data_IF_704645372889
#
_entry.id   IF_704645372889
#
_cell.length_a   1.000
_cell.length_b   1.000
_cell.length_c   1.000
_cell.angle_alpha   90.00
_cell.angle_beta   90.00
_cell.angle_gamma   90.00
#
_symmetry.space_group_name_H-M   'P 1'
#
loop_
_entity.id
_entity.type
_entity.pdbx_description
1 polymer ?
#
# COMPACT_ATOMS: atom_id res chain seq x y z
N UNK A 1 -16.75 -20.77 10.15
CA UNK A 1 -15.48 -19.70 10.50
C UNK A 1 -14.31 -19.83 10.14
N UNK A 2 -13.65 -19.45 9.36
CA UNK A 2 -12.09 -19.13 9.33
C UNK A 2 -11.69 -18.56 10.78
N UNK A 3 -11.07 -19.00 11.57
CA UNK A 3 -10.95 -18.35 12.46
C UNK A 3 -9.73 -17.67 12.61
N UNK A 4 -9.02 -17.98 11.74
CA UNK A 4 -6.95 -17.49 11.41
C UNK A 4 -7.71 -15.93 10.82
N UNK A 5 -7.09 -14.91 11.50
CA UNK A 5 -6.64 -13.64 10.63
C UNK A 5 -5.69 -12.86 10.70
N UNK A 6 -5.22 -12.67 9.68
CA UNK A 6 -4.02 -12.12 9.42
C UNK A 6 -3.95 -10.91 9.33
N UNK A 7 -2.84 -10.17 10.66
CA UNK A 7 -2.87 -8.54 11.23
C UNK A 7 -1.72 -8.17 10.20
N UNK A 8 -1.85 -7.39 9.71
CA UNK A 8 -0.61 -6.32 8.92
C UNK A 8 -0.67 -4.95 9.59
N UNK A 9 0.68 -4.66 10.29
CA UNK A 9 1.02 -3.58 10.71
C UNK A 9 1.26 -2.29 9.77
N UNK A 10 0.90 -1.35 9.60
CA UNK A 10 1.40 -0.20 8.68
C UNK A 10 2.07 0.87 9.92
N UNK A 11 3.41 0.61 10.12
CA UNK A 11 4.42 1.18 10.82
C UNK A 11 4.42 2.66 10.32
N UNK A 12 4.79 2.99 9.18
CA UNK A 12 4.94 4.76 8.67
C UNK A 12 4.39 4.49 7.54
N UNK A 13 3.92 5.62 7.38
CA UNK A 13 2.94 5.64 5.83
C UNK A 13 3.95 6.67 4.89
N UNK A 14 3.46 7.46 3.34
CA UNK A 14 4.07 8.63 2.65
C UNK A 14 3.64 9.71 3.27
N UNK A 15 2.24 10.28 3.95
CA UNK A 15 2.35 11.09 4.15
C UNK A 15 2.49 12.10 5.04
N UNK A 16 2.85 13.30 5.32
CA UNK A 16 3.21 14.28 5.66
C UNK A 16 2.92 13.98 7.21
N UNK A 17 2.82 13.38 8.15
CA UNK A 17 2.13 13.10 9.59
C UNK A 17 3.47 13.41 10.42
N UNK A 18 4.72 13.21 10.38
CA UNK A 18 5.71 13.24 10.81
C UNK A 18 5.45 14.08 12.80
N UNK A 19 5.21 15.50 12.23
CA UNK A 19 4.80 16.82 12.86
C UNK A 19 3.35 16.04 14.03
N UNK A 20 2.68 15.11 13.44
CA UNK A 20 1.60 15.26 14.22
C UNK A 20 1.44 14.10 15.30
N UNK A 21 2.58 13.20 15.96
CA UNK A 21 2.44 12.55 16.24
C UNK A 21 4.12 12.11 16.60
N UNK A 22 4.95 11.99 18.20
CA UNK A 22 6.42 11.76 18.31
C UNK A 22 6.56 10.45 18.23
N UNK A 23 5.06 9.29 17.90
CA UNK A 23 5.84 7.78 17.99
C UNK A 23 5.67 7.57 16.77
N UNK A 24 5.60 8.49 15.80
CA UNK A 24 5.77 7.92 13.94
C UNK A 24 6.98 7.59 13.92
N UNK A 25 7.58 6.19 13.46
CA UNK A 25 9.42 6.17 13.15
C UNK A 25 9.64 6.76 12.13
N UNK A 26 10.84 7.16 11.70
CA UNK A 26 11.19 8.05 10.78
C UNK A 26 12.89 7.60 10.13
N UNK A 27 13.54 7.50 11.42
CA UNK A 27 14.80 6.80 11.12
C UNK A 27 14.10 4.81 10.44
N UNK A 28 15.36 4.69 9.75
CA UNK A 28 15.06 2.69 9.20
C UNK A 28 15.46 2.42 11.10
N UNK A 29 16.17 2.52 11.82
CA UNK A 29 16.23 2.34 13.40
C UNK A 29 15.14 1.94 13.58
N UNK A 30 14.07 3.23 13.63
CA UNK A 30 12.96 3.67 14.55
C UNK A 30 11.75 2.42 14.05
N UNK A 31 12.00 2.66 12.67
CA UNK A 31 10.97 1.88 11.99
C UNK A 31 11.06 0.53 11.85
N UNK A 32 12.10 -0.49 12.01
CA UNK A 32 12.68 -1.94 12.43
C UNK A 32 12.30 -1.81 14.26
N UNK A 33 12.38 -0.96 15.12
CA UNK A 33 12.09 -1.37 16.08
C UNK A 33 10.69 -1.33 16.13
N UNK A 34 9.93 -0.66 15.35
CA UNK A 34 8.25 -0.74 15.74
C UNK A 34 7.51 -1.98 14.75
N UNK A 35 8.20 -2.43 13.94
CA UNK A 35 8.38 -3.71 13.47
C UNK A 35 8.63 -4.86 13.85
N UNK A 36 9.70 -4.79 14.71
CA UNK A 36 9.70 -5.93 15.97
C UNK A 36 8.78 -5.97 17.28
N UNK A 37 8.79 -4.61 17.54
CA UNK A 37 7.11 -4.68 18.67
C UNK A 37 6.20 -4.72 17.77
N UNK A 38 5.61 -4.79 16.63
CA UNK A 38 4.39 -5.13 16.27
C UNK A 38 4.64 -6.98 15.41
N UNK A 39 5.22 -7.20 15.20
CA UNK A 39 5.48 -8.45 15.52
C UNK A 39 5.11 -9.28 17.17
N UNK A 40 6.31 -8.83 17.87
CA UNK A 40 5.93 -9.49 19.42
C UNK A 40 4.03 -9.02 19.61
N UNK A 41 3.71 -8.20 19.35
CA UNK A 41 2.22 -7.52 19.64
C UNK A 41 0.97 -8.47 18.97
N UNK A 42 1.49 -9.89 17.81
CA UNK A 42 0.61 -10.80 17.05
C UNK A 42 0.82 -10.00 15.52
N UNK A 43 1.52 -8.80 15.69
CA UNK A 43 1.61 -8.81 13.65
C UNK A 43 1.89 -10.12 12.67
N UNK A 44 1.14 -10.31 11.81
CA UNK A 44 1.95 -11.55 11.19
C UNK A 44 2.77 -10.55 9.77
N UNK A 45 2.28 -9.47 9.39
CA UNK A 45 2.92 -8.76 8.24
C UNK A 45 3.28 -7.38 8.82
N UNK A 46 3.81 -6.50 8.35
CA UNK A 46 4.46 -5.29 8.38
C UNK A 46 4.50 -4.78 7.12
N UNK A 47 3.87 -3.38 7.00
CA UNK A 47 3.94 -3.00 5.97
C UNK A 47 5.09 -1.41 5.87
N UNK A 48 5.62 -0.95 5.33
CA UNK A 48 6.59 -0.54 5.09
C UNK A 48 7.24 0.38 4.33
N UNK A 49 6.69 2.06 4.71
CA UNK A 49 7.90 2.98 3.73
C UNK A 49 9.38 3.34 4.64
N UNK A 50 10.24 4.19 3.40
CA UNK A 50 10.46 5.01 4.37
C UNK A 50 10.93 6.24 4.39
N UNK A 51 11.53 6.90 5.45
CA UNK A 51 11.56 8.53 5.20
C UNK A 51 12.89 8.76 5.32
N UNK A 52 13.36 9.70 4.90
CA UNK A 52 14.82 10.57 5.01
C UNK A 52 14.75 11.22 6.51
N UNK A 53 15.83 10.35 6.93
CA UNK A 53 16.18 10.69 8.55
C UNK A 53 16.41 12.21 8.97
N UNK A 54 16.99 12.99 8.24
CA UNK A 54 16.90 14.27 8.26
C UNK A 54 16.15 15.30 8.45
N UNK A 55 14.57 14.95 7.47
CA UNK A 55 13.94 15.83 7.07
C UNK A 55 12.72 15.30 7.80
N UNK A 56 12.48 13.79 7.49
CA UNK A 56 10.91 12.99 8.33
C UNK A 56 9.98 12.91 6.33
N UNK A 57 10.19 13.64 5.74
CA UNK A 57 9.95 13.18 4.45
C UNK A 57 10.07 11.76 3.71
N UNK A 58 9.07 11.62 2.98
CA UNK A 58 9.14 10.45 2.48
C UNK A 58 10.10 10.19 1.40
N UNK A 59 10.77 8.19 1.08
CA UNK A 59 12.02 8.76 0.51
C UNK A 59 12.10 7.13 -0.42
N UNK A 60 12.72 7.25 -1.28
CA UNK A 60 12.48 5.84 -2.46
C UNK A 60 13.92 5.12 -2.31
N UNK A 61 14.46 6.02 -1.94
CA UNK A 61 16.29 5.35 -1.38
C UNK A 61 16.07 4.07 -1.30
N UNK A 62 16.80 3.45 -1.77
CA UNK A 62 16.76 1.74 -1.57
C UNK A 62 17.83 1.32 -0.56
N UNK A 63 18.60 2.04 -0.05
CA UNK A 63 19.63 2.27 1.10
C UNK A 63 18.81 2.38 2.35
N UNK A 64 17.89 2.91 2.46
CA UNK A 64 17.44 3.10 3.62
C UNK A 64 15.98 2.15 3.27
N UNK A 65 15.42 1.42 2.55
CA UNK A 65 14.62 0.08 2.49
C UNK A 65 15.18 -1.19 3.21
N UNK A 66 17.26 -1.47 2.67
CA UNK A 66 17.94 -2.32 2.84
C UNK A 66 18.34 -2.57 4.24
N UNK A 67 18.53 -1.23 4.59
CA UNK A 67 18.72 -0.89 6.32
C UNK A 67 17.71 -1.26 6.94
N UNK A 68 16.21 -0.76 7.08
CA UNK A 68 15.09 -1.49 7.23
C UNK A 68 14.78 -3.00 7.33
N UNK A 69 15.04 -3.31 6.65
CA UNK A 69 14.97 -4.77 6.07
C UNK A 69 16.09 -5.72 6.73
N UNK A 70 17.76 -5.06 6.56
CA UNK A 70 18.46 -5.97 7.57
C UNK A 70 18.18 -6.16 8.98
N UNK A 71 18.18 -4.90 9.58
CA UNK A 71 17.87 -4.56 11.34
C UNK A 71 16.07 -5.49 11.40
N UNK A 72 15.56 -5.76 10.81
CA UNK A 72 14.41 -6.10 11.22
C UNK A 72 14.56 -8.14 11.20
N UNK A 73 15.59 -8.41 9.77
CA UNK A 73 15.78 -9.80 9.56
C UNK A 73 16.76 -10.60 10.74
N UNK A 74 17.96 -9.12 11.46
CA UNK A 74 18.63 -9.50 12.58
C UNK A 74 18.22 -9.70 13.80
N UNK A 75 16.81 -8.76 14.12
CA UNK A 75 16.38 -9.13 15.03
C UNK A 75 15.43 -10.30 15.78
N UNK A 76 15.61 -11.52 14.73
CA UNK A 76 14.79 -12.59 14.83
C UNK A 76 13.73 -13.01 14.89
N UNK A 77 12.65 -11.78 14.74
CA UNK A 77 11.55 -11.29 14.49
C UNK A 77 11.14 -12.55 13.46
N UNK A 78 9.84 -13.68 13.46
CA UNK A 78 8.95 -14.56 12.54
C UNK A 78 8.02 -12.96 11.93
N UNK A 79 8.07 -12.34 11.04
CA UNK A 79 7.50 -11.56 10.64
C UNK A 79 7.83 -11.10 9.03
N UNK A 80 6.84 -11.36 8.12
CA UNK A 80 6.43 -10.99 6.82
C UNK A 80 6.97 -9.67 6.37
N UNK A 81 7.86 -9.00 5.94
CA UNK A 81 7.84 -8.15 5.11
C UNK A 81 7.11 -7.21 3.92
N UNK A 82 6.32 -6.29 4.06
CA UNK A 82 5.66 -5.86 3.07
C UNK A 82 6.40 -4.43 2.52
N UNK A 83 6.74 -3.95 1.67
CA UNK A 83 7.50 -2.85 1.21
C UNK A 83 6.75 -2.08 0.23
N UNK A 84 6.37 -0.99 0.60
CA UNK A 84 5.30 -0.17 -0.42
C UNK A 84 6.13 0.06 -1.86
N UNK A 85 5.43 -0.35 -2.98
CA UNK A 85 5.90 -0.27 -4.70
C UNK A 85 4.54 1.52 -4.67
N UNK A 86 4.69 2.26 -4.02
CA UNK A 86 3.54 3.21 -4.61
C UNK A 86 4.24 4.58 -4.81
N UNK A 87 4.84 4.61 -3.96
CA UNK A 87 5.76 6.07 -4.08
C UNK A 87 5.97 6.39 -5.59
N UNK A 88 5.70 7.38 -5.92
CA UNK A 88 6.32 7.77 -7.36
C UNK A 88 5.67 7.77 -8.20
N UNK A 89 4.15 7.76 -7.81
CA UNK A 89 2.74 8.41 -8.47
C UNK A 89 2.29 9.97 -8.63
N UNK A 90 2.74 10.78 -7.55
CA UNK A 90 2.00 12.04 -7.87
C UNK A 90 2.58 12.89 -8.74
N UNK A 91 1.19 13.36 -9.14
CA UNK A 91 1.39 14.62 -10.12
C UNK A 91 0.47 15.83 -9.88
N UNK A 92 1.04 16.76 -9.51
CA UNK A 92 0.66 18.16 -9.32
C UNK A 92 0.06 18.98 -10.55
N UNK A 93 -0.84 19.20 -10.43
CA UNK A 93 -1.56 19.71 -12.01
C UNK A 93 -1.24 21.41 -11.94
N UNK A 94 -0.47 21.90 -12.81
CA UNK A 94 -0.54 23.13 -12.84
C UNK A 94 -1.76 24.39 -12.59
N UNK A 95 -1.81 25.38 -12.15
CA UNK A 95 -2.64 26.13 -11.68
C UNK A 95 -3.61 27.09 -12.98
N UNK A 96 -4.86 26.79 -12.87
CA UNK A 96 -6.13 26.75 -13.78
C UNK A 96 -5.86 26.61 -15.04
N UNK A 97 -5.55 27.77 -16.25
CA UNK A 97 -5.63 27.33 -17.93
C UNK A 97 -4.47 26.81 -17.95
N UNK A 98 -3.40 26.59 -17.20
CA UNK A 98 -1.67 26.17 -17.71
C UNK A 98 -2.03 24.54 -16.73
N UNK A 99 -2.37 23.57 -16.76
CA UNK A 99 -2.40 22.37 -16.39
C UNK A 99 -1.37 21.34 -16.55
N UNK A 100 -0.45 21.73 -17.42
CA UNK A 100 0.67 21.29 -18.42
C UNK A 100 1.94 21.52 -17.20
N UNK A 101 1.74 22.78 -16.44
CA UNK A 101 2.85 23.27 -15.75
C UNK A 101 3.10 22.51 -14.33
N UNK A 102 3.21 21.10 -14.12
CA UNK A 102 2.92 20.42 -12.95
C UNK A 102 3.70 21.00 -11.96
N UNK A 103 3.29 21.01 -10.74
CA UNK A 103 3.94 21.85 -9.53
C UNK A 103 5.32 20.98 -8.85
N UNK A 104 5.41 21.58 -7.76
CA UNK A 104 6.94 21.37 -7.36
C UNK A 104 6.93 20.14 -6.62
N UNK A 105 5.55 20.11 -6.19
CA UNK A 105 5.38 18.43 -5.08
C UNK A 105 4.72 16.93 -6.20
N UNK A 106 5.66 17.53 -7.81
CA UNK A 106 5.16 16.40 -8.32
C UNK A 106 7.04 15.30 -8.51
N UNK A 107 6.40 13.60 -8.26
CA UNK A 107 7.07 12.86 -8.32
C UNK A 107 7.11 11.59 -8.87
N UNK A 108 5.84 12.21 -10.15
CA UNK A 108 5.82 11.04 -10.99
C UNK A 108 6.96 10.64 -11.99
N UNK A 109 7.07 9.15 -11.55
CA UNK A 109 8.12 8.23 -12.66
C UNK A 109 7.32 6.97 -13.10
N UNK A 110 8.77 6.13 -13.94
CA UNK A 110 8.01 5.20 -14.22
C UNK A 110 7.77 3.37 -13.20
N UNK A 111 7.53 2.83 -13.78
CA UNK A 111 6.79 2.09 -13.01
C UNK A 111 8.06 0.80 -12.74
N UNK A 112 9.04 0.93 -13.47
CA UNK A 112 10.27 -0.20 -13.35
C UNK A 112 10.95 0.87 -11.87
N UNK A 113 11.24 2.13 -12.22
CA UNK A 113 11.99 3.03 -11.13
C UNK A 113 11.08 3.18 -9.67
N UNK A 114 9.85 2.69 -9.24
CA UNK A 114 9.23 2.63 -8.59
C UNK A 114 9.26 1.20 -7.59
N UNK A 115 10.09 0.11 -8.65
CA UNK A 115 10.55 -0.92 -8.00
C UNK A 115 11.64 -1.72 -7.77
N UNK A 116 12.94 -0.55 -7.70
CA UNK A 116 14.43 -0.60 -7.73
C UNK A 116 14.25 -1.55 -6.49
N UNK A 117 14.24 -0.72 -5.48
CA UNK A 117 14.65 -1.42 -4.08
C UNK A 117 13.71 -2.88 -4.06
N UNK A 118 12.37 -3.22 -4.28
CA UNK A 118 11.84 -4.20 -4.50
C UNK A 118 12.51 -4.92 -4.98
N UNK A 119 13.40 -5.13 -6.43
CA UNK A 119 14.42 -5.92 -7.13
C UNK A 119 15.59 -6.13 -6.56
N UNK A 120 16.18 -5.13 -5.58
CA UNK A 120 17.16 -5.93 -5.18
C UNK A 120 16.86 -6.07 -3.33
N UNK A 121 15.71 -6.32 -3.19
CA UNK A 121 15.45 -6.34 -1.89
C UNK A 121 14.73 -7.70 -1.53
N UNK A 122 14.24 -7.70 -2.51
CA UNK A 122 13.31 -9.55 -2.95
C UNK A 122 12.46 -9.53 -1.67
N UNK A 123 11.40 -8.60 -1.24
CA UNK A 123 10.83 -8.51 0.04
C UNK A 123 9.64 -10.26 -0.12
N UNK A 124 9.21 -10.16 0.74
CA UNK A 124 7.90 -11.39 0.33
C UNK A 124 6.39 -10.55 -0.21
N UNK A 125 6.80 -9.25 0.23
CA UNK A 125 5.16 -8.65 -0.38
C UNK A 125 5.70 -7.26 -1.09
N UNK A 126 5.22 -6.98 -1.93
CA UNK A 126 5.38 -5.30 -2.27
C UNK A 126 3.60 -5.05 -2.82
N UNK A 127 3.06 -3.51 -2.13
CA UNK A 127 2.11 -3.58 -3.09
C UNK A 127 2.26 -2.76 -4.53
N UNK A 128 0.94 -3.02 -5.05
CA UNK A 128 0.86 -2.16 -6.63
C UNK A 128 -0.79 -1.31 -6.44
N UNK A 129 -0.27 0.09 -6.62
CA UNK A 129 -1.38 1.12 -6.60
C UNK A 129 -2.54 0.82 -7.69
N UNK A 130 -3.47 0.61 -7.54
CA UNK A 130 -4.42 -0.26 -8.46
C UNK A 130 -5.00 0.43 -9.90
N UNK A 131 -4.75 2.21 -9.64
CA UNK A 131 -5.15 3.03 -10.73
C UNK A 131 -5.11 4.28 -9.77
N UNK A 132 -5.79 5.02 -10.83
CA UNK A 132 -5.47 7.09 -10.77
C UNK A 132 -6.25 7.45 -10.26
N UNK A 133 -6.01 8.10 -9.09
CA UNK A 133 -7.13 8.55 -8.74
C UNK A 133 -7.11 9.84 -7.82
N UNK A 134 -7.83 11.22 -7.49
CA UNK A 134 -7.83 12.11 -7.05
C UNK A 134 -7.00 11.97 -5.71
N UNK A 135 -5.93 12.73 -5.16
CA UNK A 135 -5.57 12.16 -3.93
C UNK A 135 -5.40 14.01 -2.75
N UNK A 136 -6.36 13.69 -2.25
CA UNK A 136 -6.91 14.43 -1.60
C UNK A 136 -7.41 15.84 -1.64
N UNK A 137 -7.44 16.79 -1.27
CA UNK A 137 -8.20 18.40 -1.48
C UNK A 137 -7.08 18.74 -2.79
N UNK A 138 -7.32 19.52 -3.74
CA UNK A 138 -6.30 20.07 -4.39
C UNK A 138 -6.14 19.75 -5.96
N UNK A 139 -4.59 19.98 -5.86
CA UNK A 139 -4.05 19.90 -8.12
C UNK A 139 -3.62 18.32 -8.01
N UNK A 140 -3.63 17.53 -7.01
CA UNK A 140 -2.28 16.23 -6.52
C UNK A 140 -3.46 15.19 -7.36
N UNK A 141 -2.50 14.45 -8.43
CA UNK A 141 -3.39 12.89 -8.69
C UNK A 141 -1.98 12.10 -8.39
N UNK A 142 -2.58 11.21 -7.83
CA UNK A 142 -2.03 10.16 -8.05
C UNK A 142 -2.23 9.09 -9.76
N UNK A 143 -1.44 8.97 -9.91
CA UNK A 143 -0.91 8.07 -11.36
C UNK A 143 -0.68 6.94 -11.75
N UNK A 144 -1.55 5.89 -11.63
CA UNK A 144 -1.01 4.65 -12.01
C UNK A 144 -1.72 4.25 -13.58
N UNK A 145 -1.09 4.50 -14.53
CA UNK A 145 -2.08 4.48 -15.94
C UNK A 145 -1.76 2.86 -15.89
N UNK A 146 -2.65 1.75 -17.01
CA UNK A 146 -2.91 0.71 -17.42
C UNK A 146 -1.84 0.62 -17.96
N UNK A 147 -1.03 0.70 -18.78
CA UNK A 147 0.26 0.47 -19.07
C UNK A 147 1.49 0.03 -18.10
N UNK A 148 1.54 1.35 -17.19
CA UNK A 148 2.48 1.18 -15.97
C UNK A 148 2.16 -0.04 -15.21
N UNK A 149 0.38 -0.17 -14.77
CA UNK A 149 0.60 -1.29 -13.90
C UNK A 149 0.55 -2.37 -14.79
N UNK A 150 0.56 -3.11 -15.89
CA UNK A 150 0.65 -4.11 -16.55
C UNK A 150 2.08 -4.12 -16.26
N UNK A 151 2.84 -3.44 -16.65
CA UNK A 151 4.45 -3.58 -16.73
C UNK A 151 4.67 -3.95 -15.23
N UNK A 152 4.44 -3.15 -14.18
CA UNK A 152 4.80 -3.32 -12.70
C UNK A 152 4.14 -4.88 -12.35
N UNK A 153 2.87 -5.30 -12.27
CA UNK A 153 2.48 -6.47 -12.26
C UNK A 153 3.09 -7.74 -12.92
N UNK A 154 3.84 -7.44 -14.12
CA UNK A 154 4.50 -8.70 -14.62
C UNK A 154 6.05 -8.33 -14.25
N UNK A 155 6.57 -7.08 -13.67
CA UNK A 155 7.95 -7.74 -12.94
C UNK A 155 7.65 -8.34 -11.84
N UNK A 156 6.98 -7.65 -10.63
CA UNK A 156 6.87 -8.25 -9.63
C UNK A 156 6.61 -9.97 -9.74
N UNK A 157 5.88 -10.16 -10.63
CA UNK A 157 5.96 -12.02 -10.34
C UNK A 157 6.63 -12.31 -11.24
N UNK A 158 7.63 -11.95 -12.13
CA UNK A 158 8.92 -12.23 -12.58
C UNK A 158 10.30 -11.89 -11.59
N UNK A 159 9.93 -11.49 -10.47
CA UNK A 159 10.67 -11.20 -9.40
C UNK A 159 10.38 -12.10 -8.73
N UNK A 160 9.37 -12.84 -8.36
CA UNK A 160 8.47 -13.78 -7.14
C UNK A 160 8.19 -13.64 -6.29
N UNK A 161 7.90 -12.26 -6.27
CA UNK A 161 7.71 -11.21 -4.47
C UNK A 161 6.06 -11.15 -4.79
N UNK A 162 5.24 -11.21 -3.80
CA UNK A 162 3.89 -11.51 -3.57
C UNK A 162 3.49 -10.41 -4.01
N UNK A 163 2.50 -10.00 -5.19
CA UNK A 163 1.66 -8.51 -5.15
C UNK A 163 0.65 -8.50 -3.94
N UNK A 164 0.71 -7.21 -3.46
CA UNK A 164 -0.61 -6.48 -2.66
C UNK A 164 -1.29 -5.88 -3.26
N UNK A 165 -2.37 -5.64 -3.90
CA UNK A 165 -3.16 -5.00 -5.05
C UNK A 165 -4.20 -3.63 -3.90
N UNK A 166 -3.26 -2.78 -3.88
CA UNK A 166 -4.18 -1.63 -3.49
C UNK A 166 -5.20 -0.86 -3.90
N UNK A 167 -6.81 -1.19 -3.28
CA UNK A 167 -7.56 -0.92 -4.29
C UNK A 167 -8.44 -0.09 -3.64
N UNK A 168 -8.14 1.39 -4.61
CA UNK A 168 -8.74 2.50 -3.94
C UNK A 168 -10.16 3.05 -4.01
N UNK A 169 -10.63 2.48 -5.28
CA UNK A 169 -12.09 2.45 -5.93
C UNK A 169 -12.58 1.25 -6.94
N UNK A 170 -13.61 0.84 -7.02
CA UNK A 170 -14.20 -0.02 -7.64
C UNK A 170 -13.82 -0.37 -9.17
N UNK A 171 -12.95 0.88 -9.90
CA UNK A 171 -12.78 0.83 -11.47
C UNK A 171 -11.31 0.37 -10.78
N UNK A 172 -10.66 0.61 -10.08
CA UNK A 172 -8.94 -0.28 -9.45
C UNK A 172 -9.30 -1.29 -9.62
N UNK A 173 -10.47 -2.34 -8.84
CA UNK A 173 -10.80 -3.51 -8.19
C UNK A 173 -11.23 -4.29 -9.90
N UNK A 174 -11.88 -3.34 -11.07
CA UNK A 174 -11.78 -4.60 -11.93
C UNK A 174 -10.80 -3.99 -12.30
N UNK A 175 -9.79 -3.11 -12.84
CA UNK A 175 -8.79 -3.19 -13.42
C UNK A 175 -7.76 -4.91 -12.34
N UNK A 176 -7.88 -4.36 -11.48
CA UNK A 176 -7.05 -5.53 -10.99
C UNK A 176 -7.39 -7.17 -11.28
N UNK A 177 -8.64 -7.07 -11.41
CA UNK A 177 -9.33 -8.82 -11.83
C UNK A 177 -8.89 -8.60 -13.58
N UNK A 178 -8.93 -7.74 -14.60
CA UNK A 178 -8.58 -8.29 -15.40
C UNK A 178 -6.96 -8.09 -15.66
N UNK A 179 -5.89 -7.89 -14.92
CA UNK A 179 -4.58 -7.94 -14.75
C UNK A 179 -4.14 -9.88 -14.17
N UNK A 180 -5.53 -9.92 -13.63
CA UNK A 180 -5.37 -10.90 -13.40
C UNK A 180 -5.77 -12.48 -14.43
N UNK A 181 -6.72 -11.87 -14.99
CA UNK A 181 -7.59 -12.47 -16.15
C UNK A 181 -5.93 -12.73 -17.24
N UNK A 182 -5.51 -11.52 -17.70
CA UNK A 182 -4.04 -11.59 -18.45
C UNK A 182 -3.00 -12.10 -18.03
N UNK A 183 -3.04 -13.25 -17.11
CA UNK A 183 -1.90 -13.93 -16.79
C UNK A 183 -0.59 -13.06 -15.79
N UNK A 184 -0.34 -11.66 -15.37
CA UNK A 184 0.36 -11.06 -15.48
C UNK A 184 0.58 -11.15 -13.97
N UNK A 185 -0.65 -11.49 -12.30
CA UNK A 185 -0.38 -11.94 -11.18
C UNK A 185 -1.01 -13.03 -11.22
N UNK A 186 0.06 -13.62 -10.24
CA UNK A 186 -0.15 -15.27 -9.65
C UNK A 186 -0.85 -14.69 -7.99
N UNK A 187 -1.95 -15.49 -8.19
CA UNK A 187 -3.00 -15.26 -6.60
C UNK A 187 -2.12 -14.41 -5.75
N UNK A 188 -2.60 -13.01 -5.94
CA UNK A 188 -2.14 -11.53 -5.76
C UNK A 188 -3.25 -11.32 -4.29
N UNK A 189 -2.88 -10.66 -3.42
CA UNK A 189 -3.41 -10.24 -2.03
C UNK A 189 -4.41 -9.13 -2.62
N UNK A 190 -5.43 -8.92 -2.00
CA UNK A 190 -6.38 -8.03 -2.18
C UNK A 190 -5.98 -6.51 -0.77
N UNK A 191 -6.11 -5.31 -1.14
CA UNK A 191 -6.04 -4.53 0.36
C UNK A 191 -7.18 -3.45 -0.24
N UNK A 192 -7.68 -3.50 0.07
CA UNK A 192 -8.91 -2.48 0.44
C UNK A 192 -8.86 -1.18 0.90
N UNK A 193 -8.47 0.02 0.24
CA UNK A 193 -7.87 1.19 0.92
C UNK A 193 -8.97 2.26 1.11
N UNK A 194 -9.32 2.14 2.34
CA UNK A 194 -10.96 3.14 1.95
C UNK A 194 -10.78 4.54 2.88
N UNK A 195 -12.15 5.75 2.34
CA UNK A 195 -11.41 6.92 3.35
C UNK A 195 -10.01 7.65 2.68
N UNK A 196 -9.47 7.70 1.20
CA UNK A 196 -9.03 8.67 1.33
C UNK A 196 -9.84 9.07 0.17
N UNK A 197 -9.56 10.42 0.44
CA UNK A 197 -10.27 11.91 -0.16
C UNK A 197 -10.72 11.50 -1.67
N UNK A 198 -11.89 11.02 -1.96
CA UNK A 198 -11.96 11.08 -3.82
C UNK A 198 -11.87 9.64 -3.88
N UNK A 199 -11.18 8.62 -3.43
CA UNK A 199 -11.24 7.28 -3.63
C UNK A 199 -12.44 6.62 -2.78
N UNK A 200 -12.70 5.30 -2.49
CA UNK A 200 -13.70 4.68 -2.34
C UNK A 200 -14.16 4.86 -0.27
N UNK A 201 -15.07 5.69 -0.16
CA UNK A 201 -16.11 6.01 1.24
C UNK A 201 -15.57 5.10 2.16
N UNK A 202 -14.68 5.44 3.18
CA UNK A 202 -14.64 4.54 4.53
C UNK A 202 -16.35 4.36 5.39
N UNK A 203 -16.58 3.64 4.72
CA UNK A 203 -18.41 2.65 4.95
C UNK A 203 -18.52 1.72 5.13
N UNK A 204 -19.66 0.97 5.93
CA UNK A 204 -19.68 -0.04 5.44
C UNK A 204 -20.56 -0.89 4.26
N UNK A 205 -21.19 0.08 3.08
CA UNK A 205 -21.97 -0.05 2.37
C UNK A 205 -20.77 0.18 1.25
N UNK A 206 -19.46 0.56 1.16
CA UNK A 206 -18.77 0.53 0.18
C UNK A 206 -17.93 -0.80 0.02
N UNK A 207 -17.50 -0.82 1.83
CA UNK A 207 -16.68 -2.16 1.95
C UNK A 207 -17.08 -3.46 1.21
N UNK A 208 -18.87 -3.64 1.74
CA UNK A 208 -19.32 -4.80 1.07
C UNK A 208 -19.41 -4.68 -0.13
N UNK A 209 -19.53 -3.36 -0.87
CA UNK A 209 -20.05 -3.70 -2.27
C UNK A 209 -18.74 -4.16 -3.04
N UNK A 210 -17.03 -3.47 -2.48
CA UNK A 210 -16.00 -4.08 -2.58
C UNK A 210 -15.85 -5.14 -3.02
N UNK A 211 -16.15 -5.92 -1.25
CA UNK A 211 -15.40 -7.47 -1.37
C UNK A 211 -16.76 -8.47 -2.13
N UNK A 212 -18.02 -7.84 -2.53
CA UNK A 212 -18.75 -8.83 -3.10
C UNK A 212 -18.50 -8.64 -4.29
N UNK A 213 -17.21 -8.13 -5.03
CA UNK A 213 -17.08 -7.71 -6.39
C UNK A 213 -15.44 -8.43 -6.38
N UNK A 214 -15.06 -8.73 -5.03
CA UNK A 214 -13.55 -9.76 -5.27
C UNK A 214 -13.62 -11.01 -5.97
N UNK A 215 -12.69 -11.10 -6.66
CA UNK A 215 -12.87 -12.76 -7.05
C UNK A 215 -12.94 -14.00 -6.27
N UNK A 216 -13.60 -15.15 -5.97
CA UNK A 216 -13.69 -15.98 -5.33
C UNK A 216 -12.88 -16.41 -4.80
N UNK A 217 -12.24 -16.64 -3.14
CA UNK A 217 -10.96 -17.36 -2.61
C UNK A 217 -10.05 -16.75 -2.38
N UNK A 218 -10.01 -14.91 -2.87
CA UNK A 218 -8.52 -14.12 -3.06
C UNK A 218 -8.77 -14.08 -1.59
N UNK A 219 -7.51 -14.11 -1.14
CA UNK A 219 -7.08 -13.30 0.31
C UNK A 219 -7.18 -11.64 0.09
N UNK A 220 -8.07 -11.45 1.07
CA UNK A 220 -7.99 -10.22 0.88
C UNK A 220 -7.78 -8.92 2.58
N UNK A 221 -7.77 -8.03 2.46
CA UNK A 221 -7.51 -7.06 3.64
C UNK A 221 -8.34 -5.85 3.51
N UNK A 222 -8.63 -5.10 4.89
CA UNK A 222 -9.31 -3.46 4.18
C UNK A 222 -8.88 -2.70 5.60
N UNK A 223 -8.63 -1.45 5.43
CA UNK A 223 -8.50 -0.75 6.59
C UNK A 223 -8.95 0.77 5.83
N UNK A 224 -9.33 1.64 6.96
CA UNK A 224 -9.94 3.48 6.60
C UNK A 224 -8.53 4.37 6.79
N UNK A 225 -9.01 5.07 6.31
CA UNK A 225 -7.86 6.26 6.29
C UNK A 225 -8.32 6.99 8.04
N UNK A 226 -6.99 7.48 8.66
CA UNK A 226 -7.24 8.34 9.51
C UNK A 226 -8.61 8.13 10.83
N UNK A 227 -9.27 9.04 11.13
CA UNK A 227 -10.45 8.27 11.73
C UNK A 227 -11.05 6.88 12.05
N UNK A 228 -11.44 6.56 10.17
CA UNK A 228 -12.15 5.51 10.06
C UNK A 228 -11.15 4.18 10.01
N UNK A 229 -10.06 4.30 10.54
CA UNK A 229 -8.86 3.23 10.31
C UNK A 229 -9.28 1.87 11.45
N UNK A 230 -10.12 2.18 12.78
CA UNK A 230 -10.31 1.19 13.60
C UNK A 230 -12.04 0.69 13.55
N UNK A 231 -12.93 1.47 12.94
CA UNK A 231 -13.84 1.14 12.54
C UNK A 231 -14.21 0.41 11.33
N UNK A 232 -12.96 0.45 10.26
CA UNK A 232 -13.06 -0.43 9.29
C UNK A 232 -12.32 -1.92 9.66
N UNK A 233 -11.42 -1.79 10.28
CA UNK A 233 -10.59 -2.76 10.75
C UNK A 233 -11.86 -3.86 11.37
N UNK A 234 -12.86 -3.32 12.36
CA UNK A 234 -13.52 -4.27 12.71
C UNK A 234 -14.74 -4.67 11.87
N UNK A 235 -15.02 -3.99 10.94
CA UNK A 235 -15.95 -4.31 9.86
C UNK A 235 -15.20 -5.07 8.86
N UNK A 236 -14.15 -5.03 8.44
CA UNK A 236 -13.12 -5.80 7.89
C UNK A 236 -13.50 -7.56 8.38
N UNK A 237 -13.20 -7.65 9.82
CA UNK A 237 -13.16 -9.11 10.35
C UNK A 237 -15.13 -9.14 10.24
N UNK A 238 -15.66 -8.80 10.36
CA UNK A 238 -17.33 -8.88 10.08
C UNK A 238 -17.75 -9.46 8.91
N UNK A 239 -17.55 -8.70 8.04
CA UNK A 239 -17.81 -8.84 6.16
C UNK A 239 -17.17 -10.16 6.27
N UNK A 240 -16.25 -10.23 6.69
CA UNK A 240 -14.99 -11.79 5.97
C UNK A 240 -15.54 -13.02 6.78
N UNK A 241 -16.91 -12.82 8.13
CA UNK A 241 -17.21 -13.90 8.87
C UNK A 241 -18.99 -14.01 8.07
N UNK A 242 -19.48 -13.25 7.46
CA UNK A 242 -20.28 -13.42 7.06
C UNK A 242 -20.48 -14.26 6.10
N UNK A 243 -19.56 -14.85 4.98
CA UNK A 243 -19.13 -14.97 3.99
C UNK A 243 -19.32 -16.84 3.96
N UNK A 244 -18.95 -17.23 5.55
CA UNK A 244 -19.14 -18.55 5.65
C UNK A 244 -20.17 -19.08 6.76
N UNK A 245 -21.16 -19.08 6.33
CA UNK A 245 -22.34 -19.56 6.72
C UNK A 245 -23.09 -20.69 5.85
#
# INVERSE_FOLDING_TARGET
>A
MNPNVIITCALTGAGDTVGRHPAIPVTPTQIAAAAVEAAKAGATVVHCHVRNPETGQFSRDPALYAEVMDRIRESGVDIIVNLTAGMGGDLEIGPGETPTKFGPNTDLIGPMARLIHVEQLLPEICTLDCGTLNFGDGDTIYVSTPTALRAGAKRITELGVKAELEIFDTGHLWFAKQMIKEGLLDNPLFQLCLGIPWGAPADTTTMKAMVDNLPPGVVWSAFGIGRSQMPMLAQSVIVRSAFFT
#
